data_IF_715496989711
#
_entry.id   IF_715496989711
#
_cell.length_a   1.000
_cell.length_b   1.000
_cell.length_c   1.000
_cell.angle_alpha   90.00
_cell.angle_beta   90.00
_cell.angle_gamma   90.00
#
_symmetry.space_group_name_H-M   'P 1'
#
loop_
_entity.id
_entity.type
_entity.pdbx_description
1 polymer ?
#
# COMPACT_ATOMS: atom_id res chain seq x y z
N UNK A 1 -9.63 -10.02 14.68
CA UNK A 1 -9.27 -10.74 13.55
C UNK A 1 -8.82 -10.26 12.26
N UNK A 2 -10.20 -9.98 12.06
CA UNK A 2 -10.44 -9.34 10.39
C UNK A 2 -9.05 -8.08 10.41
N UNK A 3 -9.11 -6.76 11.25
CA UNK A 3 -8.34 -5.93 11.02
C UNK A 3 -6.83 -6.42 11.53
N UNK A 4 -6.49 -7.67 11.93
CA UNK A 4 -4.95 -8.13 11.86
C UNK A 4 -4.42 -8.81 10.86
N UNK A 5 -5.36 -9.42 9.82
CA UNK A 5 -5.52 -9.93 8.27
C UNK A 5 -5.50 -8.85 7.38
N UNK A 6 -5.95 -7.73 7.73
CA UNK A 6 -6.28 -6.73 6.70
C UNK A 6 -4.58 -6.03 6.83
N UNK A 7 -3.66 -6.00 8.23
CA UNK A 7 -2.92 -5.17 8.43
C UNK A 7 -1.54 -6.18 7.56
N UNK A 8 -1.60 -7.40 7.84
CA UNK A 8 -1.34 -8.62 7.20
C UNK A 8 -0.93 -8.09 5.56
N UNK A 9 -1.97 -8.38 5.11
CA UNK A 9 -2.17 -8.30 3.60
C UNK A 9 -2.12 -6.61 2.80
N UNK A 10 -1.99 -5.85 3.59
CA UNK A 10 -1.65 -4.62 3.41
C UNK A 10 0.27 -4.18 3.35
N UNK A 11 0.69 -4.83 4.37
CA UNK A 11 2.47 -5.06 4.46
C UNK A 11 2.73 -5.74 3.29
N UNK A 12 2.31 -7.10 2.71
CA UNK A 12 2.92 -7.74 1.92
C UNK A 12 2.64 -7.09 0.87
N UNK A 13 1.29 -6.45 0.33
CA UNK A 13 0.86 -5.31 -0.92
C UNK A 13 2.04 -4.17 -1.03
N UNK A 14 2.04 -3.46 0.40
CA UNK A 14 3.20 -2.22 -0.02
C UNK A 14 4.64 -3.02 0.06
N UNK A 15 5.02 -4.22 0.22
CA UNK A 15 6.57 -4.73 0.15
C UNK A 15 6.47 -5.33 -1.35
N UNK A 16 5.25 -5.35 -1.87
CA UNK A 16 5.32 -5.50 -3.52
C UNK A 16 5.59 -4.59 -4.51
N UNK A 17 4.57 -3.60 -4.15
CA UNK A 17 5.22 -1.86 -4.63
C UNK A 17 6.22 -1.50 -4.48
N UNK A 18 6.79 -1.65 -3.64
CA UNK A 18 8.21 -1.07 -3.36
C UNK A 18 9.24 -2.08 -4.30
N UNK A 19 9.17 -3.13 -3.98
CA UNK A 19 9.69 -4.14 -5.08
C UNK A 19 9.84 -3.85 -6.27
N UNK A 20 8.48 -3.68 -6.88
CA UNK A 20 8.24 -3.57 -8.21
C UNK A 20 8.96 -2.11 -8.55
N UNK A 21 8.81 -0.90 -7.92
CA UNK A 21 9.40 0.49 -7.66
C UNK A 21 10.77 0.35 -8.21
N UNK A 22 11.69 -0.62 -7.31
CA UNK A 22 13.37 -0.89 -7.36
C UNK A 22 13.40 -0.90 -8.44
N UNK A 23 12.70 -2.45 -8.96
CA UNK A 23 12.85 -2.99 -10.25
C UNK A 23 12.97 -2.02 -11.43
N UNK A 24 11.94 -1.05 -11.53
CA UNK A 24 11.91 -0.17 -12.61
C UNK A 24 12.70 1.13 -12.13
N UNK A 25 13.63 0.90 -11.41
CA UNK A 25 14.57 2.22 -11.03
C UNK A 25 13.99 3.48 -10.66
N UNK A 26 12.50 3.18 -10.33
CA UNK A 26 12.11 4.60 -9.91
C UNK A 26 12.84 4.71 -8.48
N UNK A 27 13.21 4.39 -7.78
CA UNK A 27 13.56 4.83 -5.91
C UNK A 27 15.31 5.59 -6.01
N UNK A 28 15.52 5.27 -7.41
CA UNK A 28 17.01 5.87 -8.00
C UNK A 28 17.11 6.91 -8.90
N UNK A 29 16.11 7.10 -9.48
CA UNK A 29 15.61 8.48 -10.66
C UNK A 29 15.24 9.62 -9.47
N UNK A 30 15.04 9.69 -8.56
CA UNK A 30 14.60 10.93 -8.00
C UNK A 30 14.64 12.35 -8.01
N UNK A 31 16.08 12.54 -9.21
CA UNK A 31 16.52 13.32 -9.95
C UNK A 31 16.30 13.81 -11.09
N UNK A 32 15.25 13.26 -11.67
CA UNK A 32 14.57 13.17 -12.97
C UNK A 32 12.99 13.94 -12.97
N UNK A 33 13.03 14.79 -12.97
CA UNK A 33 11.08 15.15 -12.33
C UNK A 33 10.04 13.87 -12.81
N UNK A 34 10.29 13.38 -14.38
CA UNK A 34 9.84 12.53 -15.05
C UNK A 34 9.50 11.24 -14.22
N UNK A 35 10.57 10.28 -13.94
CA UNK A 35 10.82 10.00 -13.00
C UNK A 35 10.42 9.87 -11.51
N UNK A 36 10.19 11.07 -10.72
CA UNK A 36 9.70 11.74 -9.60
C UNK A 36 7.70 11.58 -9.64
N UNK A 37 7.98 12.05 -10.87
CA UNK A 37 6.30 12.15 -11.11
C UNK A 37 5.80 10.46 -10.91
N UNK A 38 6.31 10.10 -12.07
CA UNK A 38 5.68 8.67 -11.68
C UNK A 38 5.60 7.56 -10.76
N UNK A 39 6.90 7.80 -10.34
CA UNK A 39 7.53 7.34 -8.02
C UNK A 39 5.65 7.74 -7.66
N UNK A 40 5.74 9.06 -7.44
CA UNK A 40 4.87 9.69 -6.77
C UNK A 40 2.97 9.24 -7.50
N UNK A 41 2.94 9.25 -8.50
CA UNK A 41 1.47 8.66 -9.09
C UNK A 41 1.45 7.02 -8.78
N UNK A 42 2.63 6.67 -9.03
CA UNK A 42 2.18 4.61 -8.18
C UNK A 42 2.21 4.83 -6.96
N UNK A 43 2.68 5.68 -5.73
CA UNK A 43 2.47 5.69 -4.71
C UNK A 43 1.70 6.01 -3.82
N UNK A 44 0.67 6.92 -4.97
CA UNK A 44 -0.60 7.29 -4.64
C UNK A 44 -1.99 6.26 -5.12
N UNK A 45 -1.74 5.68 -5.88
CA UNK A 45 -2.45 4.74 -6.68
C UNK A 45 -2.31 3.24 -5.41
N UNK A 46 -0.98 3.02 -5.15
CA UNK A 46 -0.67 2.22 -4.30
C UNK A 46 -1.21 2.37 -2.42
N UNK A 47 -1.50 3.37 -2.19
CA UNK A 47 -2.02 4.12 -1.34
C UNK A 47 -3.68 3.76 -1.16
N UNK A 48 -3.84 4.04 -2.12
CA UNK A 48 -5.61 4.23 -2.72
C UNK A 48 -6.04 2.55 -2.54
N UNK A 49 -5.56 1.61 -2.75
CA UNK A 49 -5.23 0.13 -3.15
C UNK A 49 -4.99 0.02 -1.74
N UNK A 50 -4.43 0.15 -0.65
CA UNK A 50 -4.34 -0.32 0.35
C UNK A 50 -5.30 0.53 1.54
N UNK A 51 -6.01 0.88 1.38
CA UNK A 51 -7.11 1.70 2.05
C UNK A 51 -8.21 1.19 1.99
N UNK A 52 -8.30 0.47 0.16
CA UNK A 52 -9.61 -0.49 -0.16
C UNK A 52 -9.33 -2.14 0.15
N UNK A 53 -8.04 -2.04 -0.04
CA UNK A 53 -7.71 -3.33 0.99
C UNK A 53 -8.48 -3.84 2.34
N UNK A 54 -8.09 -2.56 3.06
CA UNK A 54 -8.83 -2.18 4.71
C UNK A 54 -9.85 -2.10 4.74
N UNK A 55 -10.31 -1.41 4.05
CA UNK A 55 -11.86 -1.59 3.85
C UNK A 55 -12.49 -3.14 3.70
N UNK A 56 -12.33 -3.79 2.50
CA UNK A 56 -12.55 -4.94 2.06
C UNK A 56 -12.53 -5.80 3.04
N UNK A 57 -11.22 -6.25 3.81
CA UNK A 57 -11.19 -6.99 4.67
C UNK A 57 -11.48 -6.76 6.10
N UNK A 58 -11.34 -5.10 6.71
CA UNK A 58 -12.42 -4.97 8.02
C UNK A 58 -13.66 -5.01 8.23
N UNK A 59 -13.91 -4.41 6.91
CA UNK A 59 -15.72 -4.93 6.62
C UNK A 59 -16.88 -3.48 7.95
N UNK A 60 -17.58 -3.50 8.14
CA UNK A 60 -18.25 -2.90 9.36
C UNK A 60 -17.59 -2.87 10.44
N UNK A 61 -16.49 -3.25 10.70
CA UNK A 61 -15.98 -2.83 11.77
C UNK A 61 -14.10 -2.58 12.36
N UNK A 62 -14.06 -1.19 11.59
CA UNK A 62 -12.97 -0.98 11.48
C UNK A 62 -12.10 -0.58 12.55
N UNK A 63 -12.64 -0.72 13.97
CA UNK A 63 -12.31 -0.42 15.52
C UNK A 63 -12.45 -1.84 16.16
N UNK A 64 -12.84 -2.92 16.07
CA UNK A 64 -13.23 -3.86 16.84
C UNK A 64 -11.81 -4.80 16.61
N UNK A 65 -10.85 -4.68 17.13
CA UNK A 65 -9.31 -4.71 16.94
C UNK A 65 -9.27 -6.17 18.04
N UNK A 66 -10.59 -5.98 19.02
CA UNK A 66 -10.36 -7.20 19.89
C UNK A 66 -11.61 -7.62 19.92
N UNK A 67 -12.36 -8.93 19.81
CA UNK A 67 -13.48 -9.35 20.24
C UNK A 67 -13.93 -9.23 21.38
N UNK A 68 -14.82 -8.47 22.12
CA UNK A 68 -15.41 -8.43 23.28
C UNK A 68 -16.44 -10.32 23.52
#
# INVERSE_FOLDING_TARGET
MYSFRAIVVMLIFSAAVYYGMGMLGLTAAHSDPLMALAGAVVLLVALIINVWIYLKLAGEHPFKWFKE
#
